data_IF_420499489874
#
_entry.id   IF_420499489874
#
_cell.length_a   1.000
_cell.length_b   1.000
_cell.length_c   1.000
_cell.angle_alpha   90.00
_cell.angle_beta   90.00
_cell.angle_gamma   90.00
#
_symmetry.space_group_name_H-M   'P 1'
#
loop_
_entity.id
_entity.type
_entity.pdbx_description
1 polymer ?
#
# COMPACT_ATOMS: atom_id res chain seq x y z
N UNK A 1 35.54 -17.30 3.65
CA UNK A 1 35.55 -16.02 2.38
C UNK A 1 34.34 -15.81 1.74
N UNK A 2 33.53 -14.68 1.91
CA UNK A 2 32.57 -13.74 0.91
C UNK A 2 32.27 -15.05 -0.24
N UNK A 3 31.23 -15.59 -0.97
CA UNK A 3 31.54 -15.54 -2.19
C UNK A 3 31.12 -14.88 -2.54
N UNK A 4 32.13 -14.05 -4.23
CA UNK A 4 31.98 -12.85 -5.11
C UNK A 4 30.75 -13.20 -6.08
N UNK A 5 29.70 -12.16 -5.59
CA UNK A 5 28.54 -12.42 -6.26
C UNK A 5 28.61 -12.44 -7.64
N UNK A 6 27.69 -13.27 -8.30
CA UNK A 6 27.67 -14.00 -9.78
C UNK A 6 27.14 -12.48 -10.70
N UNK A 7 27.86 -12.24 -11.54
CA UNK A 7 27.75 -10.69 -12.11
C UNK A 7 26.39 -10.71 -12.57
N UNK A 8 25.33 -11.90 -13.07
CA UNK A 8 24.22 -11.54 -13.42
C UNK A 8 23.49 -11.63 -12.26
N UNK A 9 23.74 -11.31 -11.25
CA UNK A 9 23.09 -11.15 -9.67
C UNK A 9 22.97 -9.55 -9.69
N UNK A 10 24.31 -9.01 -9.81
CA UNK A 10 24.53 -7.62 -9.86
C UNK A 10 23.51 -6.74 -10.57
N UNK A 11 23.61 -7.16 -12.04
CA UNK A 11 22.72 -6.92 -12.89
C UNK A 11 21.04 -6.48 -12.92
N UNK A 12 20.73 -7.59 -12.18
CA UNK A 12 19.04 -7.58 -11.76
C UNK A 12 19.17 -6.64 -10.57
N UNK A 13 19.76 -6.67 -9.95
CA UNK A 13 20.02 -5.84 -8.65
C UNK A 13 20.00 -4.24 -8.88
N UNK A 14 20.97 -3.78 -9.71
CA UNK A 14 21.01 -2.50 -10.19
C UNK A 14 19.89 -2.09 -10.91
N UNK A 15 19.48 -2.88 -11.75
CA UNK A 15 17.65 -2.57 -12.60
C UNK A 15 16.79 -2.52 -11.66
N UNK A 16 16.55 -3.38 -11.06
CA UNK A 16 15.62 -3.06 -9.43
C UNK A 16 15.52 -2.13 -8.81
N UNK A 17 16.98 -1.75 -8.46
CA UNK A 17 17.33 -0.67 -7.60
C UNK A 17 16.96 1.05 -8.79
N UNK A 18 17.15 0.89 -9.77
CA UNK A 18 16.90 1.84 -10.57
C UNK A 18 15.46 2.18 -10.97
N UNK A 19 14.51 0.96 -11.46
CA UNK A 19 13.02 0.47 -11.38
C UNK A 19 12.38 1.29 -9.88
N UNK A 20 12.79 1.07 -8.85
CA UNK A 20 12.34 1.32 -7.73
C UNK A 20 12.97 3.08 -7.47
N UNK A 21 13.72 3.59 -7.92
CA UNK A 21 13.71 5.00 -7.57
C UNK A 21 12.98 5.29 -8.49
N UNK A 22 12.96 5.45 -9.95
CA UNK A 22 12.16 5.84 -10.83
C UNK A 22 10.97 5.80 -10.21
N UNK A 23 10.38 4.84 -9.73
CA UNK A 23 9.54 4.22 -9.16
C UNK A 23 8.94 5.81 -7.93
N UNK A 24 10.04 6.03 -6.69
CA UNK A 24 9.61 6.80 -5.62
C UNK A 24 9.48 8.04 -6.09
N UNK A 25 10.26 8.56 -7.68
CA UNK A 25 10.11 9.76 -7.78
C UNK A 25 8.93 10.21 -8.52
N UNK A 26 8.64 9.01 -9.30
CA UNK A 26 6.87 9.36 -9.41
C UNK A 26 5.93 9.77 -9.14
N UNK A 27 5.76 8.97 -7.46
CA UNK A 27 4.99 8.79 -6.28
C UNK A 27 5.01 10.11 -5.81
N UNK A 28 6.87 11.00 -5.91
CA UNK A 28 6.98 12.04 -5.11
C UNK A 28 6.26 13.18 -5.25
N UNK A 29 6.15 12.85 -7.13
CA UNK A 29 5.34 14.17 -8.27
C UNK A 29 3.95 14.02 -8.22
N UNK A 30 3.33 13.19 -7.09
CA UNK A 30 2.04 13.10 -7.24
C UNK A 30 1.79 14.44 -6.31
N UNK A 31 0.37 15.47 -6.95
CA UNK A 31 -0.12 16.66 -6.49
C UNK A 31 -0.70 16.68 -5.20
N UNK A 32 -1.68 15.41 -5.00
CA UNK A 32 -2.25 15.32 -3.88
C UNK A 32 -2.15 14.07 -3.51
N UNK A 33 -2.61 13.86 -2.17
CA UNK A 33 -2.40 13.07 -1.04
C UNK A 33 -2.94 11.98 -1.69
N UNK A 34 -2.97 10.57 -1.03
CA UNK A 34 -3.21 9.24 -1.45
C UNK A 34 -4.01 8.74 -0.06
N UNK A 35 -5.02 9.15 0.52
CA UNK A 35 -5.86 8.27 1.77
C UNK A 35 -6.10 7.11 0.92
N UNK A 36 -5.42 6.08 2.10
CA UNK A 36 -6.25 4.65 2.19
C UNK A 36 -7.30 4.46 3.35
N UNK A 37 -8.15 3.63 2.84
CA UNK A 37 -9.18 3.65 3.98
C UNK A 37 -9.53 2.06 4.14
N UNK A 38 -8.64 1.28 4.93
CA UNK A 38 -9.05 0.33 4.94
C UNK A 38 -10.22 -0.24 5.97
N UNK A 39 -11.18 -1.38 5.34
CA UNK A 39 -12.12 -1.66 6.32
C UNK A 39 -11.63 -2.88 6.60
N UNK A 40 -12.00 -3.39 8.21
CA UNK A 40 -11.58 -4.90 8.42
C UNK A 40 -12.39 -4.97 9.92
N UNK A 41 -12.91 -6.17 10.31
CA UNK A 41 -13.11 -6.50 11.28
C UNK A 41 -12.30 -6.55 12.66
N UNK A 42 -12.67 -6.47 13.73
CA UNK A 42 -11.75 -6.31 14.90
C UNK A 42 -12.04 -7.72 15.42
N UNK A 43 -10.84 -8.81 15.74
CA UNK A 43 -11.82 -10.17 15.98
C UNK A 43 -11.05 -11.21 15.00
N UNK A 44 -11.29 -11.17 14.23
CA UNK A 44 -10.75 -12.24 12.72
C UNK A 44 -9.48 -11.87 12.54
N UNK A 45 -8.62 -12.35 13.18
CA UNK A 45 -7.09 -12.34 12.78
C UNK A 45 -6.61 -13.07 11.14
N UNK A 46 -7.36 -11.97 10.43
CA UNK A 46 -7.10 -12.40 9.17
C UNK A 46 -6.82 -12.30 8.07
N UNK A 47 -5.58 -13.90 7.85
CA UNK A 47 -4.50 -13.15 6.76
C UNK A 47 -4.83 -12.64 6.04
N UNK A 48 -5.88 -12.01 5.30
CA UNK A 48 -6.12 -11.65 3.96
C UNK A 48 -5.79 -10.08 4.59
N UNK A 49 -6.41 -9.74 5.99
CA UNK A 49 -6.66 -8.42 6.04
C UNK A 49 -5.14 -8.23 6.67
N UNK A 50 -4.22 -9.14 6.91
CA UNK A 50 -2.73 -9.00 7.62
C UNK A 50 -2.04 -8.61 6.20
N UNK A 51 -2.24 -9.64 5.29
CA UNK A 51 -1.66 -9.42 3.85
C UNK A 51 -1.67 -7.73 2.88
N UNK A 52 -3.21 -7.06 3.41
CA UNK A 52 -3.99 -5.86 2.83
C UNK A 52 -2.64 -5.38 3.62
N UNK A 53 -2.31 -5.34 4.65
CA UNK A 53 -1.88 -4.09 5.43
C UNK A 53 -0.13 -4.12 5.05
N UNK A 54 0.36 -5.41 4.89
CA UNK A 54 1.72 -5.38 4.17
C UNK A 54 1.94 -4.66 2.89
N UNK A 55 1.02 -4.85 2.00
CA UNK A 55 0.64 -3.97 1.03
C UNK A 55 0.78 -2.52 0.97
N UNK A 56 0.10 -2.20 1.96
CA UNK A 56 -0.20 -0.82 2.38
C UNK A 56 0.87 -0.33 2.72
N UNK A 57 1.85 -0.94 3.64
CA UNK A 57 2.85 -0.65 4.33
C UNK A 57 4.19 -0.12 3.42
N UNK A 58 4.25 -1.25 2.37
CA UNK A 58 5.56 -0.97 1.11
C UNK A 58 4.80 0.10 0.03
N UNK A 59 3.63 0.06 0.03
CA UNK A 59 2.74 1.32 -0.67
C UNK A 59 3.42 2.75 -0.21
N UNK A 60 3.10 2.76 1.42
CA UNK A 60 3.83 4.04 2.41
C UNK A 60 5.38 4.31 2.43
N UNK A 61 6.23 3.36 1.48
CA UNK A 61 7.64 3.46 1.71
C UNK A 61 8.04 4.05 0.72
N UNK A 62 6.93 4.11 -0.61
CA UNK A 62 7.00 4.50 -1.80
C UNK A 62 7.23 6.31 -1.74
N UNK A 63 6.12 6.21 -0.90
CA UNK A 63 5.68 8.00 -0.50
C UNK A 63 5.20 8.24 0.40
N UNK A 64 5.73 9.20 1.30
CA UNK A 64 4.92 10.08 2.69
C UNK A 64 3.55 10.12 2.58
N UNK A 65 3.33 10.53 0.83
CA UNK A 65 1.72 11.70 1.01
C UNK A 65 0.56 10.37 0.77
N UNK A 66 1.09 8.87 0.79
CA UNK A 66 0.39 7.70 1.24
C UNK A 66 -0.12 7.75 2.57
N UNK A 67 -1.53 8.23 3.19
CA UNK A 67 -1.83 7.97 4.09
C UNK A 67 -2.75 6.94 4.67
N UNK A 68 -3.24 6.11 5.77
CA UNK A 68 -3.45 4.54 5.97
C UNK A 68 -4.69 5.11 6.94
N UNK A 69 -5.78 5.03 6.67
CA UNK A 69 -6.85 4.81 8.03
C UNK A 69 -7.58 3.35 8.01
N UNK A 70 -7.80 2.68 8.90
CA UNK A 70 -8.44 1.77 9.48
C UNK A 70 -9.93 1.97 10.27
N UNK A 71 -10.62 0.99 9.94
CA UNK A 71 -12.20 1.19 10.17
C UNK A 71 -12.83 0.06 10.10
N UNK A 72 -13.73 -0.31 11.11
CA UNK A 72 -15.01 -1.19 11.32
C UNK A 72 -15.73 -1.32 10.11
N UNK A 73 -16.53 -2.05 9.84
CA UNK A 73 -17.96 -2.67 9.06
C UNK A 73 -18.77 -1.57 9.50
N UNK A 74 -18.79 -1.56 10.89
CA UNK A 74 -20.08 -0.51 11.59
C UNK A 74 -19.74 1.45 11.24
N UNK A 75 -18.95 1.30 11.15
CA UNK A 75 -18.06 2.79 10.96
C UNK A 75 -19.31 3.49 9.60
N UNK A 76 -19.22 5.19 9.99
CA UNK A 76 -20.06 5.55 8.72
C UNK A 76 -19.34 5.47 8.06
N UNK A 77 -18.53 5.80 7.76
CA UNK A 77 -17.71 5.34 6.47
C UNK A 77 -17.82 4.24 5.65
N UNK A 78 -18.06 2.91 6.25
CA UNK A 78 -18.42 1.82 5.40
C UNK A 78 -19.43 2.19 4.53
N UNK A 79 -20.86 2.72 5.04
CA UNK A 79 -21.90 2.41 5.19
C UNK A 79 -21.65 4.50 3.70
N UNK A 80 -21.04 5.35 3.67
CA UNK A 80 -20.76 6.16 2.87
C UNK A 80 -20.52 5.23 1.63
N UNK A 81 -19.24 4.48 1.46
CA UNK A 81 -19.00 3.63 0.11
C UNK A 81 -19.52 2.55 0.30
N UNK A 82 -20.40 2.17 0.57
CA UNK A 82 -21.39 0.63 0.76
C UNK A 82 -20.33 -0.29 0.44
N UNK A 83 -19.35 -0.22 1.84
CA UNK A 83 -18.39 -1.62 1.83
C UNK A 83 -18.85 -2.11 3.00
N UNK A 84 -19.65 -3.43 2.35
CA UNK A 84 -20.63 -5.01 2.90
C UNK A 84 -19.65 -5.90 3.39
N UNK A 85 -18.52 -5.98 3.43
CA UNK A 85 -17.52 -7.07 3.42
C UNK A 85 -15.95 -6.35 3.65
N UNK A 86 -15.63 -7.21 4.51
CA UNK A 86 -14.28 -7.01 5.24
C UNK A 86 -12.98 -8.18 4.44
N UNK A 87 -12.04 -8.06 3.96
CA UNK A 87 -11.34 -6.98 3.84
C UNK A 87 -11.38 -5.46 3.09
N UNK A 88 -11.68 -4.59 2.86
CA UNK A 88 -12.13 -4.00 1.43
C UNK A 88 -11.18 -2.81 1.86
N UNK A 89 -10.33 -2.20 0.93
CA UNK A 89 -9.60 -1.20 0.48
C UNK A 89 -10.32 -0.50 -0.35
N UNK A 90 -9.78 0.91 -0.14
CA UNK A 90 -10.50 1.86 -0.96
C UNK A 90 -9.45 2.94 -0.87
N UNK A 91 -9.03 3.42 -2.23
CA UNK A 91 -7.66 4.57 -2.74
C UNK A 91 -8.57 5.50 -3.06
N UNK A 92 -8.13 6.87 -2.53
CA UNK A 92 -8.46 8.06 -2.94
C UNK A 92 -9.69 8.39 -2.88
N UNK A 93 -10.62 7.66 -2.31
CA UNK A 93 -12.44 7.70 -2.53
C UNK A 93 -12.58 9.28 -2.55
N UNK A 94 -12.46 10.22 -2.13
CA UNK A 94 -12.70 11.65 -1.89
C UNK A 94 -12.30 12.89 -3.28
N UNK A 95 -11.72 11.89 -4.11
CA UNK A 95 -10.66 12.33 -4.94
C UNK A 95 -11.67 12.69 -6.64
N UNK A 96 -12.39 11.31 -6.75
CA UNK A 96 -12.88 11.25 -8.09
C UNK A 96 -14.28 10.85 -7.27
N UNK A 97 -14.91 11.33 -6.26
CA UNK A 97 -16.36 11.62 -5.97
C UNK A 97 -17.29 12.38 -6.85
#
# INVERSE_FOLDING_TARGET
MPNPMNPGDREKKMASEAYLRQLKKTFEQLPNDIPLLLFAEKGLDDVFAQATRQVIRAFRELSPRITLKEYGLDHALARKYNVTSAPTLLIAPQTYA
#
